data_IF_654006530747
#
_entry.id   IF_654006530747
#
_cell.length_a   1.000
_cell.length_b   1.000
_cell.length_c   1.000
_cell.angle_alpha   90.00
_cell.angle_beta   90.00
_cell.angle_gamma   90.00
#
_symmetry.space_group_name_H-M   'P 1'
#
loop_
_entity.id
_entity.type
_entity.pdbx_description
1 polymer ?
#
# COMPACT_ATOMS: atom_id res chain seq x y z
N UNK A 1 -8.51 -32.82 28.83
CA UNK A 1 -8.82 -32.25 27.81
C UNK A 1 -8.82 -30.71 27.24
N UNK A 2 -7.89 -30.70 26.65
CA UNK A 2 -7.26 -29.01 26.10
C UNK A 2 -8.50 -28.05 26.00
N UNK A 3 -9.21 -27.52 26.31
CA UNK A 3 -10.09 -26.60 26.47
C UNK A 3 -9.64 -25.82 25.28
N UNK A 4 -10.51 -25.67 24.73
CA UNK A 4 -10.57 -24.63 23.08
C UNK A 4 -10.76 -23.24 24.09
N UNK A 5 -9.73 -22.64 23.54
CA UNK A 5 -10.00 -21.11 22.97
C UNK A 5 -11.64 -20.53 23.01
N UNK A 6 -11.79 -19.76 23.73
CA UNK A 6 -12.91 -19.39 23.81
C UNK A 6 -13.39 -18.21 22.25
N UNK A 7 -14.23 -18.91 21.35
CA UNK A 7 -14.01 -17.53 20.40
C UNK A 7 -14.31 -16.16 20.82
N UNK A 8 -14.20 -14.83 20.59
CA UNK A 8 -14.01 -13.97 20.66
C UNK A 8 -15.35 -13.33 20.85
N UNK A 9 -16.02 -13.81 19.72
CA UNK A 9 -17.88 -13.49 19.82
C UNK A 9 -18.62 -14.31 20.82
N UNK A 10 -18.23 -15.11 22.10
CA UNK A 10 -18.57 -15.68 23.32
C UNK A 10 -18.75 -14.67 24.38
N UNK A 11 -17.64 -13.63 24.25
CA UNK A 11 -17.96 -12.60 25.24
C UNK A 11 -18.80 -11.40 25.32
N UNK A 12 -19.68 -11.11 24.24
CA UNK A 12 -20.40 -10.06 23.95
C UNK A 12 -21.55 -10.27 24.61
N UNK A 13 -21.96 -11.02 25.80
CA UNK A 13 -23.25 -11.12 26.27
C UNK A 13 -22.95 -11.29 27.89
N UNK A 14 -23.56 -9.84 28.21
CA UNK A 14 -23.77 -9.31 29.70
C UNK A 14 -24.39 -11.17 30.23
N UNK A 15 -24.35 -12.03 30.63
CA UNK A 15 -24.81 -12.85 31.39
C UNK A 15 -26.48 -12.23 32.52
N UNK A 16 -26.89 -12.71 32.21
CA UNK A 16 -28.34 -12.05 32.59
C UNK A 16 -27.86 -12.48 34.22
N UNK A 17 -28.31 -11.92 35.29
CA UNK A 17 -27.48 -12.20 36.81
C UNK A 17 -28.57 -13.43 37.14
N UNK A 18 -27.97 -14.91 37.87
CA UNK A 18 -28.84 -15.80 38.03
C UNK A 18 -30.20 -15.61 38.93
N UNK A 19 -30.38 -14.44 40.05
CA UNK A 19 -31.72 -14.06 40.29
C UNK A 19 -32.77 -13.46 39.40
N UNK A 20 -31.94 -12.99 38.63
CA UNK A 20 -33.44 -12.40 37.49
C UNK A 20 -33.83 -13.63 35.96
N UNK A 21 -32.82 -14.47 35.91
CA UNK A 21 -32.99 -15.58 35.26
C UNK A 21 -33.76 -16.07 35.99
N UNK A 22 -34.01 -16.77 37.43
CA UNK A 22 -35.52 -17.30 38.24
C UNK A 22 -36.85 -16.35 38.26
N UNK A 23 -36.61 -15.43 38.39
CA UNK A 23 -37.89 -14.57 38.01
C UNK A 23 -38.72 -14.55 37.18
N UNK A 24 -37.27 -14.28 35.73
CA UNK A 24 -38.29 -14.69 34.43
C UNK A 24 -39.07 -15.96 33.68
N UNK A 25 -37.97 -16.99 35.01
CA UNK A 25 -38.92 -18.31 34.33
C UNK A 25 -40.15 -18.54 35.36
N UNK A 26 -40.41 -17.94 36.87
CA UNK A 26 -41.26 -18.12 37.81
C UNK A 26 -41.96 -16.98 37.06
N UNK A 27 -42.40 -16.13 36.25
CA UNK A 27 -42.99 -15.19 35.65
C UNK A 27 -43.76 -16.34 34.52
N UNK A 28 -43.11 -16.97 34.01
CA UNK A 28 -43.83 -17.67 32.72
C UNK A 28 -42.90 -17.38 31.87
N UNK A 29 -42.50 -16.10 31.36
CA UNK A 29 -42.01 -15.52 30.33
C UNK A 29 -40.56 -16.47 29.88
N UNK A 30 -40.35 -16.96 30.85
CA UNK A 30 -38.93 -17.80 29.81
C UNK A 30 -38.98 -19.55 30.23
N UNK A 31 -38.37 -20.62 29.60
CA UNK A 31 -38.81 -22.33 30.08
C UNK A 31 -38.52 -22.08 30.92
N UNK A 32 -38.89 -23.52 31.66
CA UNK A 32 -39.00 -23.93 32.99
C UNK A 32 -37.27 -24.12 33.32
N UNK A 33 -36.80 -24.89 32.07
CA UNK A 33 -35.67 -26.13 31.70
C UNK A 33 -35.35 -25.12 30.47
N UNK A 34 -33.24 -25.17 30.41
CA UNK A 34 -32.79 -24.68 28.81
C UNK A 34 -31.96 -23.33 29.19
N UNK A 35 -31.76 -23.43 27.69
CA UNK A 35 -30.84 -22.04 27.83
C UNK A 35 -32.09 -20.71 27.66
N UNK A 36 -31.83 -19.55 27.96
CA UNK A 36 -32.50 -18.33 28.06
C UNK A 36 -32.93 -17.54 26.51
N UNK A 37 -34.02 -17.55 26.63
CA UNK A 37 -34.68 -17.05 25.22
C UNK A 37 -33.85 -15.75 24.85
N UNK A 38 -33.07 -15.22 23.77
CA UNK A 38 -32.18 -14.20 23.80
C UNK A 38 -33.56 -13.13 23.32
N UNK A 39 -32.79 -11.72 24.64
CA UNK A 39 -33.68 -10.54 24.47
C UNK A 39 -33.76 -9.79 22.91
N UNK A 40 -34.91 -9.02 22.97
CA UNK A 40 -34.70 -8.30 21.98
C UNK A 40 -33.88 -7.35 21.12
N UNK A 41 -32.74 -6.79 22.39
CA UNK A 41 -31.80 -6.14 22.08
C UNK A 41 -30.63 -7.29 21.69
N UNK A 42 -30.63 -8.18 22.69
CA UNK A 42 -29.78 -9.29 22.35
C UNK A 42 -29.46 -9.92 21.03
N UNK A 43 -30.91 -9.63 20.56
CA UNK A 43 -31.15 -10.89 18.95
C UNK A 43 -30.92 -9.46 17.97
N UNK A 44 -31.33 -8.46 18.20
CA UNK A 44 -30.82 -7.14 17.42
C UNK A 44 -29.22 -7.18 17.15
N UNK A 45 -28.45 -7.20 18.30
CA UNK A 45 -27.02 -7.02 18.19
C UNK A 45 -26.79 -8.57 17.29
N UNK A 46 -27.17 -9.48 17.75
CA UNK A 46 -26.51 -10.51 16.66
C UNK A 46 -26.44 -10.09 15.09
N UNK A 47 -27.66 -8.94 14.62
CA UNK A 47 -27.57 -8.55 13.00
C UNK A 47 -26.72 -7.02 12.98
N UNK A 48 -26.38 -6.78 13.98
CA UNK A 48 -25.39 -5.67 14.07
C UNK A 48 -24.38 -5.87 13.23
N UNK A 49 -24.53 -5.44 11.93
CA UNK A 49 -23.38 -5.37 11.07
C UNK A 49 -21.85 -4.13 11.40
N UNK A 50 -20.63 -4.41 11.75
CA UNK A 50 -19.53 -4.27 11.93
C UNK A 50 -19.34 -3.29 10.62
N UNK A 51 -18.50 -2.05 10.49
CA UNK A 51 -18.09 -2.00 9.21
C UNK A 51 -16.78 -2.66 8.93
N UNK A 52 -16.85 -2.80 7.80
CA UNK A 52 -15.91 -3.40 7.44
C UNK A 52 -14.70 -2.81 6.89
N UNK A 53 -13.57 -3.17 6.94
CA UNK A 53 -12.06 -2.65 6.58
C UNK A 53 -12.29 -1.15 5.24
N UNK A 54 -12.84 -1.74 4.06
CA UNK A 54 -13.74 -0.96 3.10
C UNK A 54 -13.84 0.14 3.25
N UNK A 55 -15.15 0.01 4.40
CA UNK A 55 -15.76 0.94 4.63
C UNK A 55 -15.22 2.45 5.22
N UNK A 56 -13.74 2.27 5.59
CA UNK A 56 -12.75 3.38 5.79
C UNK A 56 -11.78 3.65 4.83
N UNK A 57 -11.94 3.50 3.53
CA UNK A 57 -11.41 3.59 1.86
C UNK A 57 -12.16 5.49 2.01
N UNK A 58 -11.59 6.09 1.41
CA UNK A 58 -12.26 7.03 1.44
C UNK A 58 -12.90 7.54 0.11
N UNK A 59 -13.04 6.88 -0.78
CA UNK A 59 -14.14 6.45 -2.24
C UNK A 59 -14.81 5.91 -2.31
N UNK A 60 -15.92 5.79 -2.96
CA UNK A 60 -17.35 5.58 -2.78
C UNK A 60 -17.19 4.76 -4.80
N UNK A 61 -17.30 5.41 -5.30
CA UNK A 61 -17.26 5.60 -6.79
C UNK A 61 -16.87 6.50 -7.92
N UNK A 62 -15.97 5.67 -9.15
CA UNK A 62 -15.65 6.67 -10.21
C UNK A 62 -16.99 7.54 -11.02
N UNK A 63 -16.39 8.47 -11.81
CA UNK A 63 -17.45 9.38 -12.75
C UNK A 63 -16.39 9.27 -14.00
N UNK A 64 -16.67 8.81 -14.79
CA UNK A 64 -15.82 8.70 -16.21
C UNK A 64 -16.13 10.05 -17.09
N UNK A 65 -17.43 10.94 -16.80
CA UNK A 65 -17.37 11.78 -17.61
C UNK A 65 -16.02 13.14 -17.06
N UNK A 66 -16.01 13.15 -15.54
CA UNK A 66 -15.22 13.76 -15.11
C UNK A 66 -14.55 14.06 -14.59
N UNK A 67 -13.83 12.51 -14.83
CA UNK A 67 -12.84 12.10 -14.34
C UNK A 67 -12.47 12.01 -12.99
N UNK A 68 -13.52 12.14 -11.80
CA UNK A 68 -13.11 12.03 -10.41
C UNK A 68 -13.51 11.00 -9.74
N UNK A 69 -13.16 10.58 -8.58
CA UNK A 69 -13.74 9.75 -7.43
C UNK A 69 -14.53 10.37 -6.45
N UNK A 70 -15.76 9.98 -6.35
CA UNK A 70 -16.93 10.44 -5.68
C UNK A 70 -16.18 9.56 -4.00
N UNK A 71 -15.87 10.56 -2.86
CA UNK A 71 -15.67 10.33 -1.56
C UNK A 71 -16.95 9.82 -0.49
N UNK A 72 -16.57 8.95 0.58
CA UNK A 72 -17.04 8.33 1.36
C UNK A 72 -18.33 9.65 1.97
N UNK A 73 -18.27 10.75 1.88
CA UNK A 73 -19.65 12.09 2.22
C UNK A 73 -20.88 11.45 1.07
N UNK A 74 -20.02 11.29 0.15
CA UNK A 74 -21.33 11.18 -1.25
C UNK A 74 -21.12 12.45 -1.93
N UNK A 75 -20.64 13.56 -1.43
CA UNK A 75 -20.43 14.76 -2.04
C UNK A 75 -19.43 15.21 -2.30
N UNK A 76 -18.20 15.01 -1.44
CA UNK A 76 -16.51 15.38 -1.88
C UNK A 76 -16.24 14.99 -3.06
N UNK A 77 -15.27 14.94 -3.58
CA UNK A 77 -14.40 15.02 -5.07
C UNK A 77 -13.34 14.83 -5.07
N UNK A 78 -12.54 13.54 -5.26
CA UNK A 78 -10.90 13.55 -5.52
C UNK A 78 -10.57 12.98 -7.17
N UNK A 79 -9.53 13.68 -7.55
CA UNK A 79 -9.09 13.02 -8.69
C UNK A 79 -7.74 12.85 -7.97
N UNK A 80 -7.50 11.16 -9.06
CA UNK A 80 -5.72 10.82 -8.66
C UNK A 80 -4.99 10.78 -10.22
N UNK A 81 -3.41 11.72 -10.17
CA UNK A 81 -2.85 11.48 -10.70
C UNK A 81 -1.49 10.45 -10.80
N UNK A 82 -0.94 9.79 -11.65
CA UNK A 82 0.64 9.16 -12.24
C UNK A 82 1.23 10.42 -12.31
N UNK A 83 2.34 10.43 -11.67
CA UNK A 83 3.37 11.48 -11.91
C UNK A 83 4.74 10.75 -12.38
N UNK A 84 5.18 10.92 -14.04
CA UNK A 84 6.22 10.77 -14.24
C UNK A 84 7.47 11.46 -13.75
N UNK A 85 8.89 10.99 -13.46
CA UNK A 85 9.56 11.68 -12.71
C UNK A 85 10.57 12.75 -14.46
N UNK A 86 10.45 14.18 -13.82
CA UNK A 86 11.47 14.55 -14.90
C UNK A 86 12.93 14.07 -15.17
N UNK A 87 13.33 14.04 -16.12
CA UNK A 87 14.48 13.54 -16.30
C UNK A 87 15.29 14.49 -16.17
N UNK A 88 16.07 14.32 -14.37
CA UNK A 88 17.25 15.18 -13.82
C UNK A 88 18.40 14.44 -13.96
N UNK A 89 18.43 13.67 -14.13
CA UNK A 89 19.94 12.57 -13.92
C UNK A 89 20.85 13.14 -14.66
N UNK A 90 22.14 12.87 -14.02
CA UNK A 90 23.45 13.67 -14.94
C UNK A 90 23.08 15.13 -15.19
N UNK A 91 22.50 16.12 -15.19
CA UNK A 91 21.86 17.36 -15.05
C UNK A 91 23.01 18.17 -14.16
N UNK A 92 23.27 19.46 -15.09
CA UNK A 92 24.16 20.56 -14.07
C UNK A 92 23.38 21.33 -12.60
N UNK A 93 23.97 21.09 -11.90
CA UNK A 93 23.46 21.70 -10.05
C UNK A 93 22.89 23.38 -10.39
N UNK A 94 22.97 23.89 -11.63
CA UNK A 94 21.71 24.92 -11.86
C UNK A 94 20.41 24.71 -12.45
N UNK A 95 20.60 23.26 -13.35
CA UNK A 95 19.46 23.28 -14.10
C UNK A 95 18.76 22.37 -12.67
N UNK A 96 19.14 21.48 -11.69
CA UNK A 96 18.28 21.77 -10.37
C UNK A 96 17.77 22.26 -10.11
N UNK A 97 18.33 23.82 -9.38
CA UNK A 97 18.14 24.75 -8.40
C UNK A 97 17.16 25.24 -9.52
N UNK A 98 17.20 25.23 -10.69
CA UNK A 98 15.93 25.83 -11.67
C UNK A 98 14.90 24.74 -11.73
N UNK A 99 14.85 24.12 -11.80
CA UNK A 99 13.58 22.99 -11.63
C UNK A 99 13.02 22.62 -10.69
N UNK A 100 13.81 23.23 -9.13
CA UNK A 100 13.05 23.10 -7.13
C UNK A 100 12.74 24.42 -7.92
N UNK A 101 13.07 25.64 -8.27
CA UNK A 101 12.07 26.93 -8.56
C UNK A 101 10.38 26.90 -8.75
N UNK A 102 11.03 26.23 -10.19
CA UNK A 102 9.75 25.93 -10.84
C UNK A 102 8.67 25.18 -10.32
N UNK A 103 9.30 24.44 -9.57
CA UNK A 103 8.36 23.36 -9.03
C UNK A 103 7.68 23.92 -7.82
N UNK A 104 8.52 24.96 -7.22
CA UNK A 104 7.77 25.78 -5.91
C UNK A 104 7.08 26.81 -6.40
N UNK A 105 6.76 27.25 -7.72
CA UNK A 105 6.01 28.17 -8.28
C UNK A 105 5.01 27.15 -8.75
N UNK A 106 4.76 25.82 -9.30
CA UNK A 106 3.99 25.16 -9.96
C UNK A 106 2.94 24.62 -8.54
N UNK A 107 3.75 24.52 -7.42
CA UNK A 107 3.02 23.93 -5.62
C UNK A 107 2.34 25.10 -5.72
N UNK A 108 2.47 26.65 -5.57
CA UNK A 108 1.58 27.61 -5.83
C UNK A 108 0.48 27.43 -6.38
N UNK A 109 -0.09 27.48 -7.42
CA UNK A 109 -1.08 26.99 -8.10
C UNK A 109 -1.59 25.65 -7.58
N UNK A 110 -1.99 25.49 -6.82
CA UNK A 110 -2.84 24.61 -6.25
C UNK A 110 -3.72 25.69 -5.72
N UNK A 111 -4.89 24.98 -5.34
CA UNK A 111 -6.51 25.47 -5.11
C UNK A 111 -5.99 26.46 -3.92
N UNK A 112 -5.72 27.49 -3.15
CA UNK A 112 -5.55 28.02 -2.13
C UNK A 112 -6.56 29.22 -1.80
N UNK A 113 -8.17 29.14 -1.77
CA UNK A 113 -9.18 29.81 -1.24
C UNK A 113 -8.83 29.88 -0.32
N UNK A 114 -9.13 30.76 0.53
CA UNK A 114 -9.96 31.97 2.31
C UNK A 114 -10.92 30.73 2.00
N UNK A 115 -11.15 29.46 2.55
CA UNK A 115 -12.54 28.81 2.86
C UNK A 115 -11.77 27.57 3.73
N UNK A 116 -12.91 27.30 5.11
CA UNK A 116 -12.54 26.43 6.13
C UNK A 116 -12.54 25.08 5.22
N UNK A 117 -12.56 24.66 4.00
CA UNK A 117 -12.16 23.47 3.37
C UNK A 117 -11.11 23.10 2.01
N UNK A 118 -9.66 23.26 2.71
CA UNK A 118 -9.09 23.51 1.90
C UNK A 118 -8.59 22.33 1.03
N UNK A 119 -8.10 22.44 -0.05
CA UNK A 119 -7.40 21.26 -1.56
C UNK A 119 -6.67 20.97 -0.77
N UNK A 120 -6.73 19.05 -0.50
CA UNK A 120 -5.94 18.00 -0.06
C UNK A 120 -4.73 17.89 -1.38
N UNK A 121 -3.16 18.26 -1.64
CA UNK A 121 -3.13 17.59 -2.36
C UNK A 121 -2.00 16.27 -1.27
N UNK A 122 -2.46 15.04 -1.70
CA UNK A 122 -1.25 13.59 -0.91
C UNK A 122 -0.62 12.88 -2.25
N UNK A 123 0.53 13.05 -1.70
CA UNK A 123 1.47 12.46 -2.63
C UNK A 123 1.70 11.11 -1.94
N UNK A 124 2.18 9.98 -2.61
CA UNK A 124 2.19 8.57 -2.56
C UNK A 124 3.55 7.79 -3.37
N UNK A 125 4.26 7.52 -3.03
CA UNK A 125 5.47 6.98 -3.36
C UNK A 125 5.12 5.55 -3.44
N UNK A 126 5.25 5.15 -4.43
CA UNK A 126 5.53 3.23 -4.65
C UNK A 126 7.11 2.95 -5.47
N UNK A 127 7.57 2.33 -4.69
CA UNK A 127 9.24 1.53 -5.00
C UNK A 127 8.09 0.03 -6.16
N UNK A 128 7.50 -0.24 -7.15
CA UNK A 128 7.04 -1.06 -7.67
C UNK A 128 8.57 -1.65 -8.35
N UNK A 129 8.27 -2.94 -8.24
CA UNK A 129 8.69 -4.13 -8.88
C UNK A 129 8.62 -3.34 -10.68
N UNK A 130 10.04 -3.02 -11.45
CA UNK A 130 9.33 -2.93 -13.35
C UNK A 130 9.10 -4.51 -13.94
N UNK A 131 7.90 -3.94 -14.83
CA UNK A 131 7.38 -5.59 -15.91
C UNK A 131 8.99 -6.16 -16.12
N UNK A 132 8.84 -7.46 -16.23
CA UNK A 132 10.32 -8.05 -17.60
C UNK A 132 10.23 -7.26 -18.11
N UNK A 133 11.51 -7.19 -18.52
CA UNK A 133 11.83 -5.95 -19.78
C UNK A 133 11.69 -7.26 -21.15
N UNK A 134 12.17 -8.62 -20.96
CA UNK A 134 11.73 -9.38 -22.03
C UNK A 134 10.58 -9.56 -22.57
N UNK A 135 9.50 -9.77 -21.60
CA UNK A 135 7.76 -9.61 -21.60
C UNK A 135 7.70 -8.92 -22.69
N UNK A 136 8.10 -7.46 -22.47
CA UNK A 136 7.78 -6.14 -23.17
C UNK A 136 8.11 -6.61 -24.72
N UNK A 137 9.53 -6.98 -24.62
CA UNK A 137 10.45 -7.14 -25.95
C UNK A 137 9.66 -8.05 -26.79
N UNK A 138 9.63 -8.82 -26.24
CA UNK A 138 8.62 -10.10 -27.14
C UNK A 138 7.05 -9.47 -27.48
N UNK A 139 6.44 -8.73 -26.16
CA UNK A 139 5.18 -8.19 -27.02
C UNK A 139 5.57 -7.23 -28.35
N UNK A 140 6.51 -6.40 -28.29
CA UNK A 140 6.97 -5.59 -29.18
C UNK A 140 7.23 -6.12 -30.63
N UNK A 141 7.99 -7.21 -30.50
CA UNK A 141 8.63 -8.07 -31.55
C UNK A 141 7.80 -8.28 -32.87
N UNK A 142 7.77 -8.49 -34.12
CA UNK A 142 6.93 -8.68 -35.05
C UNK A 142 7.27 -10.58 -34.66
N UNK A 143 6.71 -11.35 -35.71
CA UNK A 143 6.16 -12.69 -35.33
C UNK A 143 7.30 -13.53 -36.09
N UNK A 144 7.21 -13.36 -37.21
CA UNK A 144 8.31 -13.78 -37.87
C UNK A 144 9.71 -13.77 -37.27
N UNK A 145 10.19 -12.99 -36.79
CA UNK A 145 11.71 -12.76 -35.96
C UNK A 145 11.66 -13.26 -34.43
N UNK A 146 10.08 -13.17 -33.84
CA UNK A 146 9.88 -13.66 -32.67
C UNK A 146 9.96 -14.66 -32.47
N UNK A 147 9.56 -16.34 -33.94
CA UNK A 147 9.20 -17.70 -33.14
C UNK A 147 10.93 -17.75 -33.49
N UNK A 148 12.05 -17.50 -34.03
CA UNK A 148 13.12 -17.79 -34.58
C UNK A 148 13.60 -18.42 -32.98
N UNK A 149 13.98 -19.90 -33.16
CA UNK A 149 15.03 -20.22 -31.94
C UNK A 149 15.98 -19.53 -31.51
N UNK A 150 16.66 -18.90 -32.21
CA UNK A 150 17.54 -17.81 -31.42
C UNK A 150 16.67 -16.60 -30.48
N UNK A 151 16.21 -16.04 -31.32
CA UNK A 151 15.19 -14.52 -30.53
C UNK A 151 14.66 -15.31 -28.98
N UNK A 152 13.91 -16.51 -29.68
CA UNK A 152 13.40 -17.18 -28.37
C UNK A 152 14.42 -17.84 -26.90
N UNK A 153 15.33 -17.63 -27.48
CA UNK A 153 16.67 -18.15 -26.77
C UNK A 153 17.10 -16.84 -25.86
N UNK A 154 17.03 -15.77 -26.40
CA UNK A 154 17.59 -14.76 -26.12
C UNK A 154 16.85 -14.00 -24.94
N UNK A 155 15.38 -14.17 -25.31
CA UNK A 155 14.34 -13.60 -24.69
C UNK A 155 14.20 -14.33 -23.06
N UNK A 156 14.19 -15.72 -23.35
CA UNK A 156 15.11 -17.25 -22.15
C UNK A 156 15.97 -16.52 -21.39
N UNK A 157 16.97 -15.88 -21.69
CA UNK A 157 18.12 -14.89 -21.23
C UNK A 157 17.91 -13.68 -20.72
N UNK A 158 16.99 -13.41 -21.70
CA UNK A 158 16.84 -11.59 -21.24
C UNK A 158 15.67 -11.64 -19.58
N UNK A 159 14.94 -12.07 -19.81
CA UNK A 159 13.75 -13.13 -18.17
C UNK A 159 14.33 -13.26 -17.69
N UNK A 160 15.29 -14.08 -17.47
CA UNK A 160 15.84 -14.81 -16.42
C UNK A 160 16.93 -13.70 -15.69
N UNK A 161 17.83 -12.52 -16.67
CA UNK A 161 18.37 -11.61 -16.06
C UNK A 161 17.64 -10.46 -15.38
N UNK A 162 16.64 -10.56 -15.85
CA UNK A 162 15.30 -9.48 -15.42
C UNK A 162 14.78 -9.28 -14.52
N UNK A 163 14.84 -11.22 -14.26
CA UNK A 163 13.95 -11.64 -12.44
C UNK A 163 15.24 -11.24 -11.44
N UNK A 164 16.55 -11.65 -12.21
CA UNK A 164 17.54 -11.06 -10.92
C UNK A 164 17.70 -10.13 -10.52
N UNK A 165 17.46 -9.30 -11.33
CA UNK A 165 17.82 -7.67 -11.27
C UNK A 165 16.54 -7.19 -10.52
N UNK A 166 15.28 -7.85 -10.19
CA UNK A 166 13.88 -7.98 -9.73
C UNK A 166 13.93 -8.57 -7.92
N UNK A 167 14.69 -9.46 -7.87
CA UNK A 167 14.89 -10.22 -6.34
C UNK A 167 14.78 -9.04 -5.21
N UNK A 168 13.92 -9.05 -4.25
CA UNK A 168 13.64 -8.20 -3.37
C UNK A 168 15.06 -8.30 -2.41
N UNK A 169 16.13 -8.90 -2.30
CA UNK A 169 17.21 -8.85 -2.02
C UNK A 169 18.35 -8.02 -2.47
N UNK A 170 18.14 -8.34 -3.67
CA UNK A 170 18.95 -7.38 -4.97
C UNK A 170 19.85 -7.98 -5.25
N UNK A 171 20.97 -7.29 -6.27
CA UNK A 171 22.14 -8.24 -6.63
C UNK A 171 23.25 -7.56 -6.28
N UNK A 172 23.52 -6.56 -5.88
CA UNK A 172 24.42 -6.53 -5.06
C UNK A 172 24.44 -5.63 -4.37
N UNK A 173 25.75 -5.64 -3.03
CA UNK A 173 25.32 -4.50 -1.91
C UNK A 173 25.53 -3.11 -2.25
N UNK A 174 24.49 -2.56 -1.78
CA UNK A 174 24.62 -0.93 -1.59
C UNK A 174 24.66 -0.46 -0.34
N UNK A 175 26.15 0.06 -0.38
CA UNK A 175 27.32 0.68 0.84
C UNK A 175 26.20 2.08 1.07
N UNK A 176 26.07 2.81 0.33
CA UNK A 176 25.02 4.31 -0.02
C UNK A 176 24.07 4.08 1.02
N UNK A 177 23.46 3.15 1.08
CA UNK A 177 22.19 2.85 1.92
C UNK A 177 21.70 2.23 2.94
N UNK A 178 23.18 1.44 2.88
CA UNK A 178 23.72 0.63 4.40
C UNK A 178 23.84 1.53 5.40
N UNK A 179 22.91 1.81 6.54
CA UNK A 179 23.58 2.42 7.46
C UNK A 179 24.07 1.45 8.25
N UNK A 180 24.79 1.73 9.32
CA UNK A 180 26.13 1.33 9.82
C UNK A 180 25.16 0.34 11.33
N UNK A 181 25.18 -0.79 10.82
CA UNK A 181 24.44 -2.43 11.57
C UNK A 181 23.43 -3.20 11.33
N UNK A 182 22.81 -2.16 10.02
CA UNK A 182 22.38 -3.37 8.79
C UNK A 182 22.77 -4.20 8.21
N UNK A 183 21.84 -5.33 7.81
CA UNK A 183 22.43 -5.65 6.57
C UNK A 183 21.97 -5.35 5.23
N UNK A 184 23.37 -4.94 4.26
CA UNK A 184 23.28 -3.84 3.35
C UNK A 184 21.77 -4.20 2.20
N UNK A 185 21.01 -3.44 1.88
CA UNK A 185 20.12 -3.53 1.08
C UNK A 185 20.80 -3.45 -0.41
N UNK A 186 20.58 -4.52 -0.97
CA UNK A 186 20.92 -4.53 -2.59
C UNK A 186 20.25 -3.84 -3.03
N UNK A 187 20.88 -3.35 -4.20
CA UNK A 187 20.62 -2.98 -5.30
C UNK A 187 19.75 -3.78 -6.25
N UNK A 188 19.04 -3.19 -6.67
CA UNK A 188 17.35 -3.82 -7.38
C UNK A 188 17.12 -2.76 -8.08
N UNK A 189 16.47 -3.14 -9.46
CA UNK A 189 15.70 -2.32 -10.40
C UNK A 189 14.28 -2.32 -9.79
N UNK A 190 13.81 -0.80 -9.42
CA UNK A 190 13.15 -0.26 -8.79
C UNK A 190 11.90 0.63 -10.34
N UNK A 191 11.06 0.47 -10.40
CA UNK A 191 10.02 1.77 -10.79
C UNK A 191 9.20 2.45 -10.31
N UNK A 192 9.91 3.49 -9.99
CA UNK A 192 9.18 4.48 -8.97
C UNK A 192 7.96 5.07 -9.19
N UNK A 193 6.95 4.80 -9.17
CA UNK A 193 5.98 5.57 -9.48
C UNK A 193 5.22 6.67 -8.19
N UNK A 194 5.13 7.74 -8.90
CA UNK A 194 4.26 9.04 -7.77
C UNK A 194 2.72 9.33 -8.19
N UNK A 195 1.90 9.40 -7.48
CA UNK A 195 0.68 9.31 -7.27
C UNK A 195 0.28 10.60 -6.27
N UNK A 196 -0.53 11.30 -7.12
CA UNK A 196 -0.83 12.58 -6.74
C UNK A 196 -2.48 12.66 -6.47
N UNK A 197 -3.04 12.67 -5.52
CA UNK A 197 -4.02 12.49 -5.24
C UNK A 197 -4.70 13.93 -4.51
N UNK A 198 -5.55 14.80 -5.29
CA UNK A 198 -5.89 16.27 -5.15
C UNK A 198 -7.71 15.74 -4.83
N UNK A 199 -8.09 16.65 -3.58
CA UNK A 199 -9.39 16.45 -3.16
C UNK A 199 -9.60 17.74 -2.33
N UNK A 200 -11.09 17.91 -1.97
CA UNK A 200 -11.61 18.41 -1.02
C UNK A 200 -12.80 18.20 -0.54
N UNK A 201 -12.49 17.94 1.35
CA UNK A 201 -14.10 17.61 1.87
C UNK A 201 -14.54 18.56 2.07
N UNK A 202 -15.77 18.46 1.63
CA UNK A 202 -16.58 19.78 2.01
C UNK A 202 -18.16 19.64 2.45
N UNK A 203 -18.97 20.03 2.90
CA UNK A 203 -20.60 19.38 2.90
C UNK A 203 -21.16 19.72 1.95
N UNK A 204 -22.40 19.85 1.60
CA UNK A 204 -23.00 20.24 0.63
C UNK A 204 -23.32 21.41 0.93
N UNK A 205 -23.45 22.13 2.22
CA UNK A 205 -23.70 23.51 2.44
C UNK A 205 -22.68 24.42 1.34
N UNK A 206 -21.53 24.00 1.68
CA UNK A 206 -20.13 24.68 1.32
C UNK A 206 -20.68 24.70 -0.58
N UNK A 207 -21.23 24.08 -0.59
CA UNK A 207 -21.57 24.06 -3.04
C UNK A 207 -22.71 24.55 -3.23
N UNK A 208 -23.83 25.15 -2.11
CA UNK A 208 -25.05 25.89 -2.47
C UNK A 208 -24.61 26.89 -2.96
N UNK A 209 -23.65 27.98 -2.97
CA UNK A 209 -23.14 29.35 -3.70
C UNK A 209 -23.13 29.38 -4.63
N UNK A 210 -22.27 27.86 -5.17
CA UNK A 210 -20.94 27.85 -6.24
C UNK A 210 -22.16 27.63 -7.47
N UNK A 211 -21.50 27.97 -8.86
CA UNK A 211 -22.45 27.89 -9.88
C UNK A 211 -21.99 26.22 -10.10
N UNK A 212 -20.70 26.29 -9.80
CA UNK A 212 -20.02 24.50 -10.51
C UNK A 212 -20.30 23.01 -9.53
N UNK A 213 -20.46 22.16 -10.02
CA UNK A 213 -20.55 21.26 -9.17
C UNK A 213 -19.16 20.96 -8.58
N UNK A 214 -18.80 20.12 -7.58
CA UNK A 214 -17.34 19.86 -6.81
C UNK A 214 -16.85 19.03 -8.54
N UNK A 215 -16.80 18.29 -8.74
CA UNK A 215 -16.59 17.61 -10.16
C UNK A 215 -15.79 19.24 -11.09
N UNK A 216 -16.19 19.46 -11.65
CA UNK A 216 -16.58 20.90 -12.08
C UNK A 216 -15.35 21.72 -11.93
N UNK A 217 -15.41 21.82 -10.61
CA UNK A 217 -14.85 23.00 -10.09
C UNK A 217 -13.54 22.38 -9.37
N UNK A 218 -13.20 21.10 -9.21
CA UNK A 218 -11.99 20.44 -9.00
C UNK A 218 -11.04 20.75 -9.69
N UNK A 219 -11.51 20.07 -11.62
CA UNK A 219 -11.26 19.64 -12.48
C UNK A 219 -10.83 21.51 -12.79
N UNK A 220 -11.20 22.68 -12.58
CA UNK A 220 -11.25 23.70 -13.11
C UNK A 220 -9.71 24.52 -12.03
N UNK A 221 -10.18 23.86 -11.20
CA UNK A 221 -8.92 24.71 -9.70
C UNK A 221 -7.68 23.94 -10.10
N UNK A 222 -7.32 22.85 -10.13
CA UNK A 222 -6.20 22.12 -10.55
C UNK A 222 -5.68 22.47 -12.17
N UNK A 223 -6.69 22.97 -12.31
CA UNK A 223 -5.72 22.84 -14.22
C UNK A 223 -4.27 23.40 -14.59
N UNK A 224 -4.44 24.62 -13.91
CA UNK A 224 -2.93 25.84 -13.61
C UNK A 224 -1.91 24.78 -13.38
N UNK A 225 -1.72 24.05 -11.99
CA UNK A 225 -1.54 22.80 -11.24
C UNK A 225 -1.08 21.75 -11.96
N UNK A 226 -1.85 21.29 -13.17
CA UNK A 226 -1.35 20.07 -13.66
C UNK A 226 -0.89 20.49 -15.16
N UNK A 227 -0.94 21.47 -15.64
CA UNK A 227 -0.30 22.36 -16.59
C UNK A 227 1.25 22.77 -16.33
N UNK A 228 1.64 23.33 -14.87
CA UNK A 228 2.20 23.85 -14.22
C UNK A 228 3.45 22.72 -14.64
N UNK A 229 2.88 21.30 -13.96
CA UNK A 229 3.63 19.87 -13.96
C UNK A 229 3.43 19.76 -15.51
N UNK A 230 3.46 19.57 -15.97
CA UNK A 230 4.00 19.65 -17.77
C UNK A 230 5.17 20.27 -17.97
N UNK A 231 4.63 21.82 -18.14
CA UNK A 231 5.42 22.89 -18.72
C UNK A 231 7.36 22.63 -17.70
N UNK A 232 7.16 22.03 -16.86
CA UNK A 232 8.87 21.69 -16.08
C UNK A 232 9.16 20.21 -16.21
N UNK A 233 8.29 19.50 -17.23
CA UNK A 233 8.38 18.09 -17.29
C UNK A 233 8.25 16.94 -17.01
N UNK A 234 7.77 17.24 -15.90
CA UNK A 234 6.72 15.96 -14.84
C UNK A 234 5.42 15.75 -16.09
N UNK A 235 5.78 14.48 -16.43
CA UNK A 235 4.38 13.81 -16.92
C UNK A 235 3.72 13.85 -15.90
N UNK A 236 2.16 14.02 -16.89
CA UNK A 236 1.03 14.05 -15.54
C UNK A 236 -0.21 13.01 -16.07
N UNK A 237 -0.21 11.94 -15.83
CA UNK A 237 -1.47 11.27 -16.53
C UNK A 237 -2.80 11.04 -15.84
N UNK A 238 -3.74 10.80 -15.91
CA UNK A 238 -4.97 10.93 -15.05
C UNK A 238 -5.16 9.30 -14.66
N UNK A 239 -5.44 8.91 -13.57
CA UNK A 239 -5.79 7.66 -12.90
C UNK A 239 -7.33 7.49 -12.99
N UNK A 240 -7.77 6.47 -13.73
CA UNK A 240 -9.02 5.88 -13.41
C UNK A 240 -9.21 4.86 -12.63
N UNK A 241 -10.59 4.57 -12.28
CA UNK A 241 -10.85 3.24 -11.49
C UNK A 241 -10.09 1.87 -12.14
N UNK A 242 -9.71 1.45 -12.95
CA UNK A 242 -9.12 0.20 -13.36
C UNK A 242 -7.36 0.67 -12.89
N UNK A 243 -7.26 2.23 -13.16
CA UNK A 243 -5.90 2.21 -12.63
C UNK A 243 -5.36 2.38 -11.03
N UNK A 244 -6.65 2.75 -10.73
CA UNK A 244 -6.63 2.83 -9.18
C UNK A 244 -7.08 1.74 -8.61
N UNK A 245 -7.24 0.06 -9.51
CA UNK A 245 -6.74 -1.15 -8.93
C UNK A 245 -6.07 -1.45 -9.31
N UNK A 246 -5.20 -1.27 -9.84
CA UNK A 246 -3.84 -1.34 -10.85
C UNK A 246 -2.83 -0.79 -9.84
N UNK A 247 -2.95 -0.08 -8.79
CA UNK A 247 -2.09 0.69 -7.67
C UNK A 247 -2.54 -0.18 -6.39
N UNK A 248 -3.67 -0.07 -5.85
CA UNK A 248 -3.88 -0.02 -4.50
C UNK A 248 -4.13 -1.72 -4.58
N UNK A 249 -5.04 -2.42 -4.84
CA UNK A 249 -5.80 -3.88 -5.08
C UNK A 249 -3.98 -4.96 -4.51
N UNK A 250 -2.59 -4.53 -5.04
CA UNK A 250 -1.94 -5.58 -4.74
C UNK A 250 -0.98 -5.14 -3.64
N UNK A 251 -1.63 -3.92 -2.92
CA UNK A 251 -0.94 -3.39 -1.38
C UNK A 251 -2.17 -4.04 0.00
N UNK A 252 -3.61 -3.83 -0.68
CA UNK A 252 -4.25 -4.24 0.10
C UNK A 252 -4.72 -5.61 0.06
N UNK A 253 -4.81 -6.41 -1.18
CA UNK A 253 -4.80 -8.04 -1.13
C UNK A 253 -3.82 -8.19 -2.23
N UNK A 254 -2.29 -8.80 -1.32
CA UNK A 254 -1.43 -8.70 -2.06
C UNK A 254 -1.64 -10.83 -1.96
N UNK A 255 -2.39 -11.73 -1.57
CA UNK A 255 -2.64 -12.35 -1.94
C UNK A 255 -3.88 -12.69 -2.25
N UNK A 256 -4.02 -13.59 -3.58
CA UNK A 256 -5.46 -13.70 -3.85
C UNK A 256 -6.04 -15.47 -4.12
N UNK A 257 -6.50 -15.98 -3.22
CA UNK A 257 -6.39 -17.59 -3.72
C UNK A 257 -6.83 -17.86 -4.99
N UNK A 258 -5.95 -18.80 -5.70
CA UNK A 258 -6.52 -18.94 -6.75
C UNK A 258 -5.08 -18.41 -8.07
N UNK A 259 -4.39 -17.61 -7.64
CA UNK A 259 -3.84 -16.48 -8.13
C UNK A 259 -2.61 -16.71 -8.03
N UNK A 260 -1.47 -16.80 -8.97
CA UNK A 260 -0.66 -16.81 -8.12
C UNK A 260 0.50 -15.20 -7.62
N UNK A 261 0.10 -14.13 -8.19
CA UNK A 261 0.07 -12.75 -7.67
C UNK A 261 -1.14 -11.91 -7.77
N UNK A 262 -1.43 -10.88 -7.57
CA UNK A 262 -2.39 -9.50 -7.22
C UNK A 262 -2.27 -9.48 -9.35
N UNK A 263 -1.39 -9.24 -9.58
CA UNK A 263 -1.38 -8.63 -10.86
C UNK A 263 -2.07 -9.46 -11.98
N UNK A 264 -1.76 -11.22 -11.47
CA UNK A 264 -2.56 -12.08 -12.58
C UNK A 264 -3.65 -12.35 -12.40
N UNK A 265 -4.16 -11.65 -10.81
CA UNK A 265 -5.68 -11.91 -10.50
C UNK A 265 -6.38 -10.78 -11.27
N UNK A 266 -5.55 -9.66 -11.06
CA UNK A 266 -6.63 -7.82 -12.21
C UNK A 266 -6.08 -8.71 -14.17
N UNK A 267 -5.49 -8.73 -14.29
CA UNK A 267 -5.28 -9.55 -15.32
C UNK A 267 -6.06 -10.49 -15.85
N UNK A 268 -6.89 -11.35 -14.71
CA UNK A 268 -8.10 -12.36 -15.34
C UNK A 268 -9.36 -12.11 -15.13
N UNK A 269 -9.02 -10.69 -14.17
CA UNK A 269 -10.39 -9.82 -14.12
C UNK A 269 -10.92 -8.99 -15.42
N UNK A 270 -9.58 -8.54 -16.49
CA UNK A 270 -10.33 -7.75 -17.23
C UNK A 270 -10.30 -6.28 -16.30
N UNK A 271 -11.17 -5.62 -17.39
CA UNK A 271 -11.51 -4.45 -16.99
C UNK A 271 -12.75 -4.08 -16.02
N UNK A 272 -12.78 -3.67 -15.18
CA UNK A 272 -14.20 -3.60 -14.48
C UNK A 272 -15.36 -3.50 -14.96
N UNK A 273 -16.70 -3.88 -14.48
CA UNK A 273 -17.74 -3.79 -15.38
C UNK A 273 -18.44 -2.16 -15.55
N UNK A 274 -19.00 -2.31 -16.68
CA UNK A 274 -19.48 -0.72 -16.83
C UNK A 274 -20.40 0.13 -16.28
N UNK A 275 -20.83 1.27 -15.83
CA UNK A 275 -21.37 1.16 -15.08
C UNK A 275 -22.91 1.09 -14.91
N UNK A 276 -23.71 0.79 -16.08
CA UNK A 276 -25.04 0.34 -16.46
C UNK A 276 -24.95 -1.27 -15.80
N UNK A 277 -24.00 -2.07 -15.66
CA UNK A 277 -24.25 -3.20 -14.96
C UNK A 277 -24.04 -3.29 -13.41
N UNK A 278 -23.75 -2.21 -13.28
CA UNK A 278 -23.54 -1.81 -11.55
C UNK A 278 -24.34 -1.92 -10.82
N UNK A 279 -24.70 -3.11 -9.49
CA UNK A 279 -25.76 -2.44 -9.15
C UNK A 279 -25.85 -1.29 -7.97
N UNK A 280 -27.04 -1.13 -6.76
CA UNK A 280 -27.11 0.15 -5.91
C UNK A 280 -25.97 -0.81 -4.80
N UNK A 281 -25.55 -1.93 -4.86
CA UNK A 281 -24.46 -2.30 -3.57
C UNK A 281 -23.26 -2.47 -4.73
N UNK A 282 -23.26 -1.92 -5.29
CA UNK A 282 -21.40 -2.01 -6.08
C UNK A 282 -21.05 -0.69 -5.48
N UNK A 283 -19.70 -1.38 -5.04
CA UNK A 283 -18.76 -0.64 -4.15
C UNK A 283 -17.20 -0.55 -4.57
N UNK A 284 -16.97 0.49 -5.03
CA UNK A 284 -15.21 0.33 -5.64
C UNK A 284 -14.24 -0.15 -4.63
N UNK A 285 -14.35 0.43 -3.08
CA UNK A 285 -13.43 0.56 -1.95
C UNK A 285 -13.60 -1.38 -1.58
N UNK A 286 -14.94 -1.99 -1.84
CA UNK A 286 -14.85 -3.44 -1.60
C UNK A 286 -13.87 -4.23 -2.81
N UNK A 287 -14.35 -3.44 -3.47
CA UNK A 287 -13.52 -3.99 -4.86
C UNK A 287 -12.07 -4.30 -4.91
N UNK A 288 -11.37 -3.34 -4.51
CA UNK A 288 -9.92 -3.34 -3.81
C UNK A 288 -9.77 -4.05 -2.47
N UNK A 289 -10.52 -4.13 -1.48
CA UNK A 289 -9.98 -4.70 -0.50
C UNK A 289 -11.08 -6.26 -0.45
N UNK A 290 -10.85 -7.03 -1.29
CA UNK A 290 -11.09 -8.24 -1.35
C UNK A 290 -11.15 -9.48 -0.35
N UNK A 291 -9.77 -9.31 0.38
CA UNK A 291 -9.60 -10.01 2.11
C UNK A 291 -9.48 -9.32 2.79
N UNK A 292 -10.07 -9.25 3.65
CA UNK A 292 -9.95 -8.24 4.87
C UNK A 292 -8.87 -8.56 5.68
N UNK A 293 -8.04 -7.46 6.14
CA UNK A 293 -6.89 -7.78 6.75
C UNK A 293 -6.67 -8.49 8.54
N UNK A 294 -5.70 -9.44 8.18
CA UNK A 294 -5.92 -10.66 9.10
C UNK A 294 -5.13 -10.10 10.31
N UNK A 295 -5.94 -10.64 11.78
CA UNK A 295 -5.70 -10.37 12.57
C UNK A 295 -4.18 -10.75 13.14
N UNK A 296 -3.83 -9.73 13.98
CA UNK A 296 -2.28 -9.62 14.20
C UNK A 296 -2.09 -10.62 15.65
N UNK A 297 -1.75 -11.72 16.04
CA UNK A 297 -1.44 -12.46 16.98
C UNK A 297 -1.06 -11.78 18.26
N UNK A 298 -1.21 -11.47 19.57
CA UNK A 298 -0.97 -11.21 20.71
C UNK A 298 -1.12 -9.48 20.48
N UNK A 299 -1.84 -9.05 19.74
CA UNK A 299 -1.79 -7.62 19.60
C UNK A 299 -1.78 -7.17 20.85
N UNK A 300 -0.54 -6.00 21.15
CA UNK A 300 -0.31 -5.11 22.16
C UNK A 300 -1.14 -3.76 21.42
N UNK A 301 -1.97 -3.14 22.45
CA UNK A 301 -2.75 -2.26 21.73
C UNK A 301 -2.02 -0.69 21.86
N UNK A 302 -0.77 -0.72 22.88
CA UNK A 302 0.22 0.74 22.80
C UNK A 302 1.13 0.52 21.42
N UNK A 303 1.77 -0.69 21.41
CA UNK A 303 3.09 -0.99 20.27
C UNK A 303 2.08 -0.94 19.27
N UNK A 304 0.76 -1.73 18.65
CA UNK A 304 0.80 -2.41 17.31
C UNK A 304 -0.43 -0.83 17.16
N UNK A 305 -0.42 -0.33 17.67
CA UNK A 305 -1.26 1.09 17.23
C UNK A 305 -0.85 1.17 15.49
N UNK A 306 -2.03 1.47 14.74
CA UNK A 306 -1.80 2.16 13.61
C UNK A 306 -0.94 0.82 12.71
N UNK A 307 -1.00 -0.24 13.03
CA UNK A 307 -0.37 -1.66 12.43
C UNK A 307 -1.42 -2.12 11.76
N UNK A 308 -1.82 -2.59 10.28
CA UNK A 308 -2.37 -3.24 9.64
C UNK A 308 -1.53 -4.74 9.09
N UNK A 309 -2.16 -5.88 9.01
CA UNK A 309 -1.46 -6.86 8.57
C UNK A 309 -2.58 -7.39 7.13
N UNK A 310 -2.00 -7.18 5.77
CA UNK A 310 -2.23 -8.09 5.01
C UNK A 310 -1.79 -9.30 4.56
N UNK A 311 -2.45 -10.42 4.38
CA UNK A 311 -1.52 -11.52 4.12
C UNK A 311 -0.73 -11.86 5.08
N UNK A 312 0.94 -11.40 4.54
CA UNK A 312 1.73 -11.82 5.32
C UNK A 312 2.40 -10.37 6.10
N UNK A 313 1.99 -9.35 4.95
CA UNK A 313 2.70 -8.16 4.62
C UNK A 313 2.32 -7.17 5.97
N UNK A 314 2.81 -6.44 6.80
CA UNK A 314 2.75 -5.41 8.05
C UNK A 314 2.64 -4.48 7.08
N UNK A 315 2.01 -3.25 7.34
CA UNK A 315 1.79 -1.94 7.46
C UNK A 315 1.49 -1.05 8.33
N UNK A 316 2.74 -0.24 8.28
CA UNK A 316 2.24 0.74 9.83
C UNK A 316 2.21 2.21 9.35
N UNK A 317 1.49 2.79 9.41
CA UNK A 317 0.73 3.88 9.51
C UNK A 317 2.12 4.72 10.41
N UNK A 318 2.77 5.21 9.93
CA UNK A 318 4.18 6.67 10.65
C UNK A 318 3.94 7.85 10.08
N UNK A 319 4.03 9.19 11.68
CA UNK A 319 3.71 10.04 11.69
C UNK A 319 5.69 10.71 11.76
N UNK A 320 5.29 11.33 10.27
CA UNK A 320 6.69 12.19 10.47
C UNK A 320 6.02 13.57 11.20
N UNK A 321 7.16 14.20 11.60
CA UNK A 321 7.35 15.32 12.03
C UNK A 321 7.25 16.44 10.81
N UNK A 322 7.14 17.66 11.41
CA UNK A 322 7.09 18.27 9.92
C UNK A 322 8.30 18.30 9.44
N UNK A 323 9.17 19.11 8.28
CA UNK A 323 10.14 19.07 7.54
C UNK A 323 10.39 20.73 8.49
N UNK A 324 11.45 20.63 9.05
CA UNK A 324 12.32 22.30 9.48
C UNK A 324 12.92 22.62 8.13
N UNK A 325 13.51 21.91 7.79
CA UNK A 325 14.70 22.11 6.83
C UNK A 325 14.60 21.22 5.32
N UNK A 326 15.16 22.49 4.22
CA UNK A 326 14.58 21.51 2.73
C UNK A 326 15.73 20.14 3.27
N UNK A 327 15.22 18.94 2.51
CA UNK A 327 15.86 17.69 2.27
C UNK A 327 16.91 17.98 1.40
N UNK A 328 17.59 17.01 1.31
CA UNK A 328 19.10 16.96 0.82
C UNK A 328 18.13 15.88 -0.87
N UNK A 329 19.00 15.84 -2.01
CA UNK A 329 18.20 15.81 -2.83
C UNK A 329 18.03 14.20 -2.89
N UNK A 330 17.13 13.89 -3.44
CA UNK A 330 17.07 12.41 -2.87
C UNK A 330 16.13 11.89 -1.60
N UNK A 331 16.40 12.21 -0.38
CA UNK A 331 16.31 12.44 1.03
C UNK A 331 14.85 12.96 1.14
N UNK A 332 13.56 11.59 1.45
CA UNK A 332 11.89 12.24 1.59
C UNK A 332 12.00 12.57 2.60
N UNK A 333 12.60 11.73 4.14
CA UNK A 333 12.21 11.83 5.21
C UNK A 333 13.27 10.90 6.05
N UNK A 334 13.97 12.09 7.21
CA UNK A 334 14.81 11.84 8.10
C UNK A 334 14.67 11.23 9.69
N UNK A 335 14.24 9.96 9.58
CA UNK A 335 14.26 9.54 11.31
C UNK A 335 15.01 9.74 12.16
N UNK A 336 14.68 10.72 12.79
CA UNK A 336 15.57 11.26 14.19
C UNK A 336 14.67 10.29 14.91
N UNK A 337 15.79 9.05 16.08
CA UNK A 337 15.47 8.78 17.01
C UNK A 337 15.71 9.43 17.90
N UNK A 338 14.51 9.83 18.46
CA UNK A 338 14.49 10.73 19.72
C UNK A 338 13.91 10.11 21.03
N UNK A 339 14.94 9.74 22.23
CA UNK A 339 14.47 9.29 23.43
C UNK A 339 13.12 9.47 24.28
N UNK A 340 12.68 8.13 23.82
CA UNK A 340 10.88 8.18 24.84
C UNK A 340 10.97 9.99 25.07
N UNK A 341 9.50 10.06 24.86
CA UNK A 341 8.33 10.91 25.56
C UNK A 341 7.17 11.13 25.01
N UNK A 342 6.43 10.67 24.69
CA UNK A 342 4.86 11.13 24.81
C UNK A 342 4.63 12.36 23.32
N UNK A 343 3.12 11.54 22.86
CA UNK A 343 2.26 12.83 22.06
C UNK A 343 2.64 13.52 20.80
N UNK A 344 1.76 13.35 19.71
CA UNK A 344 1.75 13.69 18.38
C UNK A 344 1.73 15.78 18.51
N UNK A 345 2.01 15.84 17.19
CA UNK A 345 0.76 16.15 15.76
C UNK A 345 0.96 15.68 14.24
N UNK A 346 0.37 16.12 13.69
CA UNK A 346 -0.15 15.14 12.31
C UNK A 346 1.54 16.00 11.27
N UNK A 347 1.63 14.53 9.95
CA UNK A 347 2.42 15.58 8.69
C UNK A 347 2.60 14.72 7.86
N UNK A 348 2.34 14.57 6.81
CA UNK A 348 2.84 13.55 5.80
C UNK A 348 3.06 12.19 6.09
N UNK A 349 3.03 11.22 4.95
CA UNK A 349 2.92 9.76 5.13
C UNK A 349 4.02 9.01 4.29
N UNK A 350 5.24 8.32 5.16
CA UNK A 350 5.74 6.96 3.89
C UNK A 350 4.80 5.58 4.72
N UNK A 351 4.62 5.14 3.85
CA UNK A 351 4.14 3.37 3.84
C UNK A 351 5.30 2.88 4.42
N UNK A 352 6.06 2.20 5.02
CA UNK A 352 7.55 0.87 4.71
C UNK A 352 6.78 -0.07 5.44
N UNK A 353 6.75 -0.85 4.43
CA UNK A 353 6.77 -2.39 4.42
C UNK A 353 7.84 -3.51 5.18
N UNK A 354 7.70 -4.06 6.33
CA UNK A 354 8.40 -4.82 6.85
C UNK A 354 8.09 -6.16 6.81
N UNK A 355 8.97 -7.18 6.21
CA UNK A 355 9.02 -8.48 5.69
C UNK A 355 9.63 -9.35 7.11
N UNK A 356 9.95 -9.28 7.75
CA UNK A 356 9.94 -9.73 9.07
C UNK A 356 10.20 -8.94 10.27
N UNK A 357 9.26 -9.68 11.39
CA UNK A 357 9.14 -8.88 12.71
C UNK A 357 8.87 -10.44 13.69
N UNK A 358 9.58 -11.68 13.04
CA UNK A 358 9.39 -12.63 13.80
C UNK A 358 10.93 -13.12 14.42
N UNK A 359 11.58 -12.25 15.11
CA UNK A 359 12.87 -12.62 15.37
C UNK A 359 12.56 -13.03 17.33
N UNK A 360 11.53 -13.58 17.53
CA UNK A 360 11.54 -14.48 19.36
C UNK A 360 10.73 -15.47 18.85
N UNK A 361 11.10 -16.66 18.26
CA UNK A 361 10.65 -17.94 18.38
C UNK A 361 11.36 -19.16 18.52
N UNK A 362 11.49 -20.07 19.98
CA UNK A 362 12.11 -21.02 20.06
C UNK A 362 12.94 -22.28 19.72
N UNK A 363 11.31 -22.04 18.31
CA UNK A 363 11.60 -23.55 17.74
C UNK A 363 12.46 -23.66 16.85
N UNK A 364 13.22 -22.49 16.39
CA UNK A 364 13.91 -22.35 14.88
C UNK A 364 16.00 -23.53 15.55
N UNK A 365 15.74 -23.05 16.74
CA UNK A 365 17.33 -23.57 17.34
C UNK A 365 17.16 -25.03 17.08
N UNK A 366 16.68 -26.12 17.10
CA UNK A 366 16.95 -27.22 17.24
C UNK A 366 16.83 -27.95 15.38
N UNK A 367 16.54 -27.56 14.39
CA UNK A 367 16.77 -27.45 12.64
C UNK A 367 18.77 -27.46 12.84
N UNK A 368 19.02 -26.40 13.63
CA UNK A 368 20.62 -26.47 13.05
C UNK A 368 21.68 -27.25 13.56
N UNK A 369 21.22 -27.65 14.40
CA UNK A 369 22.05 -28.59 15.05
C UNK A 369 22.15 -30.36 14.57
N UNK A 370 21.08 -30.73 13.31
CA UNK A 370 21.41 -31.79 13.26
C UNK A 370 22.03 -32.14 11.27
N UNK A 371 22.45 -31.14 11.02
CA UNK A 371 23.45 -30.91 9.90
C UNK A 371 24.48 -30.45 9.05
N UNK A 372 25.47 -30.80 10.35
CA UNK A 372 26.66 -30.10 10.76
C UNK A 372 27.65 -31.60 10.99
N UNK A 373 27.69 -32.18 10.94
CA UNK A 373 28.21 -33.83 10.85
C UNK A 373 28.85 -34.50 9.37
N UNK A 374 29.15 -34.23 8.84
CA UNK A 374 29.88 -35.12 8.25
C UNK A 374 30.33 -34.85 6.63
N UNK A 375 31.35 -34.15 5.94
CA UNK A 375 32.12 -34.28 5.19
C UNK A 375 33.44 -33.57 5.03
N UNK A 376 34.76 -34.70 5.36
CA UNK A 376 35.70 -34.78 4.59
C UNK A 376 36.56 -33.50 3.91
N UNK A 377 37.91 -32.64 4.23
CA UNK A 377 38.76 -31.74 3.61
C UNK A 377 39.89 -32.91 3.58
N UNK A 378 40.86 -33.75 2.89
CA UNK A 378 42.13 -33.74 3.16
C UNK A 378 42.42 -33.47 1.12
N UNK A 379 43.64 -33.24 1.19
CA UNK A 379 44.70 -32.82 0.21
C UNK A 379 44.60 -31.79 -0.29
N UNK A 380 45.89 -31.00 -0.60
CA UNK A 380 47.23 -30.78 -0.59
C UNK A 380 47.44 -29.66 -1.04
N UNK A 381 48.33 -28.39 -0.20
CA UNK A 381 49.01 -27.67 -1.17
C UNK A 381 50.18 -27.70 -0.37
N UNK A 382 51.48 -28.34 -1.33
CA UNK A 382 52.86 -28.08 -1.43
C UNK A 382 53.08 -27.61 -2.39
N UNK A 383 54.09 -26.52 -2.99
CA UNK A 383 54.77 -25.62 -3.85
C UNK A 383 55.18 -24.64 -3.88
N UNK A 384 56.29 -24.48 -3.32
CA UNK A 384 56.91 -23.85 -3.98
C UNK A 384 57.43 -22.11 -4.19
N UNK A 385 57.61 -21.35 -3.71
CA UNK A 385 58.26 -19.83 -4.15
C UNK A 385 59.64 -20.04 -5.14
N UNK A 386 59.37 -19.26 -5.71
CA UNK A 386 60.78 -18.42 -6.10
C UNK A 386 61.41 -17.31 -6.42
N UNK A 387 62.23 -16.86 -6.59
CA UNK A 387 62.48 -15.13 -6.43
C UNK A 387 62.66 -14.51 -7.43
N UNK A 388 62.79 -12.91 -7.60
CA UNK A 388 63.13 -12.51 -8.27
C UNK A 388 64.62 -11.93 -8.72
N UNK A 389 64.80 -12.00 -10.25
CA UNK A 389 66.22 -11.40 -10.69
C UNK A 389 66.14 -11.04 -12.26
N UNK A 390 66.93 -9.63 -12.54
CA UNK A 390 66.97 -9.58 -13.69
C UNK A 390 66.11 -8.18 -14.32
#
# INVERSE_FOLDING_TARGET
MKGASPNPASRRFSRTPWYAQILHRLSGDWPLTGTPPLGVAQFRDLFHSYPAFSDYLPFARYDPAEGVFLLDDGCSVGAVFRLGAADLEARAPERLAEFNRQLDQVLGLLPNEDDPYPTILQLYLENREPPNVADQLEAATPADVRESPYTQQWFAVTRAHSDLMRDSRGIFDDARVTQAGDRPKGWRAIDQQIHACVYRKAPPSAWKKRRHTPAQWLNLAIHPFLTGLESIGVRVTRVDEDGLCAWLLPWLTPLVPGFASPQAYLTACGPLPPLEERTAAWELAQHLAQLPPVPIPERDPERDRGVWRFGECYTRFLTLQGIQHPPADGVHARYAKRKRRDCLPLGSTPTQQHPDLDAHSPVAARHRRALGSDATQSRSNDLGKRPRGG
#
